data_IF_503588944008
#
_entry.id   IF_503588944008
#
_cell.length_a   1.000
_cell.length_b   1.000
_cell.length_c   1.000
_cell.angle_alpha   90.00
_cell.angle_beta   90.00
_cell.angle_gamma   90.00
#
_symmetry.space_group_name_H-M   'P 1'
#
loop_
_entity.id
_entity.type
_entity.pdbx_description
1 polymer ?
#
# COMPACT_ATOMS: atom_id res chain seq x y z
N UNK A 1 -15.55 -16.14 -28.17
CA UNK A 1 -14.34 -16.24 -27.35
C UNK A 1 -14.79 -14.90 -26.05
N UNK A 2 -14.88 -14.88 -25.00
CA UNK A 2 -14.71 -14.44 -23.76
C UNK A 2 -13.93 -14.65 -23.00
N UNK A 3 -12.53 -14.34 -23.23
CA UNK A 3 -12.04 -14.36 -22.30
C UNK A 3 -11.95 -13.00 -21.23
N UNK A 4 -12.96 -13.55 -19.83
CA UNK A 4 -13.64 -12.81 -19.02
C UNK A 4 -11.59 -12.13 -18.03
N UNK A 5 -12.34 -11.50 -17.51
CA UNK A 5 -11.46 -10.71 -16.76
C UNK A 5 -10.44 -11.51 -15.39
N UNK A 6 -11.31 -12.30 -15.21
CA UNK A 6 -11.07 -13.13 -14.13
C UNK A 6 -9.84 -14.14 -14.52
N UNK A 7 -9.93 -14.68 -16.06
CA UNK A 7 -8.72 -15.10 -16.22
C UNK A 7 -7.28 -14.61 -16.67
N UNK A 8 -7.37 -13.48 -16.57
CA UNK A 8 -6.30 -12.53 -16.77
C UNK A 8 -5.95 -11.89 -15.16
N UNK A 9 -6.79 -12.36 -14.05
CA UNK A 9 -6.67 -11.92 -13.31
C UNK A 9 -5.72 -13.06 -12.43
N UNK A 10 -6.51 -14.37 -12.77
CA UNK A 10 -5.67 -15.59 -12.64
C UNK A 10 -4.49 -15.84 -12.99
N UNK A 11 -4.30 -15.13 -14.24
CA UNK A 11 -2.90 -15.50 -14.28
C UNK A 11 -1.78 -14.62 -14.34
N UNK A 12 -2.48 -13.30 -13.58
CA UNK A 12 -1.28 -12.45 -13.20
C UNK A 12 -1.20 -12.67 -11.50
N UNK A 13 -1.91 -13.01 -10.94
CA UNK A 13 -2.05 -13.30 -9.37
C UNK A 13 -0.36 -14.95 -9.53
N UNK A 14 -0.76 -16.09 -10.51
CA UNK A 14 0.15 -16.81 -10.09
C UNK A 14 1.19 -16.59 -10.82
N UNK A 15 1.62 -15.78 -11.62
CA UNK A 15 3.25 -14.96 -12.01
C UNK A 15 3.62 -14.20 -10.75
N UNK A 16 3.08 -13.55 -10.70
CA UNK A 16 3.19 -12.64 -9.02
C UNK A 16 3.62 -14.05 -7.93
N UNK A 17 2.71 -14.71 -7.70
CA UNK A 17 3.49 -16.19 -6.70
C UNK A 17 4.93 -16.63 -6.80
N UNK A 18 4.76 -17.09 -8.27
CA UNK A 18 6.06 -17.23 -9.10
C UNK A 18 7.14 -16.79 -8.53
N UNK A 19 6.75 -15.15 -8.96
CA UNK A 19 8.11 -14.53 -8.54
C UNK A 19 8.53 -14.22 -7.06
N UNK A 20 7.59 -14.34 -6.14
CA UNK A 20 7.70 -14.81 -4.60
C UNK A 20 8.38 -15.87 -4.18
N UNK A 21 7.96 -16.53 -5.08
CA UNK A 21 8.45 -17.94 -4.84
C UNK A 21 10.35 -18.15 -5.29
N UNK A 22 10.30 -17.34 -6.11
CA UNK A 22 11.99 -16.97 -6.75
C UNK A 22 12.61 -16.08 -5.97
N UNK A 23 12.00 -15.13 -5.32
CA UNK A 23 12.56 -14.26 -4.24
C UNK A 23 12.51 -14.69 -3.16
N UNK A 24 11.90 -15.87 -2.53
CA UNK A 24 12.06 -16.58 -1.27
C UNK A 24 11.11 -15.75 0.15
N UNK A 25 10.62 -14.86 -1.12
CA UNK A 25 9.64 -14.08 -0.08
C UNK A 25 7.94 -13.97 -0.06
N UNK A 26 7.65 -15.57 -0.56
CA UNK A 26 6.22 -15.62 -0.45
C UNK A 26 5.87 -16.40 1.08
N UNK A 27 6.78 -17.23 1.60
CA UNK A 27 6.53 -17.49 2.87
C UNK A 27 5.95 -16.09 4.17
N UNK A 28 7.45 -15.26 4.04
CA UNK A 28 6.75 -13.71 4.39
C UNK A 28 5.47 -13.20 4.15
N UNK A 29 4.95 -12.91 2.76
CA UNK A 29 3.92 -12.41 2.48
C UNK A 29 2.98 -13.48 3.26
N UNK A 30 2.60 -15.02 3.01
CA UNK A 30 1.95 -15.54 3.83
C UNK A 30 1.71 -15.36 5.37
N UNK A 31 2.86 -15.51 6.07
CA UNK A 31 3.14 -14.81 7.22
C UNK A 31 2.32 -13.48 7.29
N UNK A 32 2.37 -13.08 6.26
CA UNK A 32 1.80 -11.45 7.29
C UNK A 32 0.15 -11.68 7.07
N UNK A 33 -0.80 -12.61 6.03
CA UNK A 33 -1.73 -13.23 5.75
C UNK A 33 -2.81 -14.12 7.07
N UNK A 34 -1.24 -14.58 7.62
CA UNK A 34 -2.42 -15.86 8.35
C UNK A 34 -2.66 -15.41 9.53
N UNK A 35 -4.19 -16.09 9.69
CA UNK A 35 -5.01 -15.95 10.67
C UNK A 35 -5.84 -14.61 9.97
N UNK A 36 -5.37 -13.82 9.07
CA UNK A 36 -6.41 -13.13 8.82
C UNK A 36 -7.73 -13.44 7.98
N UNK A 37 -7.51 -14.50 7.08
CA UNK A 37 -8.54 -14.77 5.84
C UNK A 37 -9.00 -16.33 6.74
N UNK A 38 -10.21 -17.06 5.84
CA UNK A 38 -10.77 -18.21 6.25
C UNK A 38 -10.45 -18.81 5.17
N UNK A 39 -10.26 -18.37 4.04
CA UNK A 39 -10.10 -19.28 3.06
C UNK A 39 -8.57 -18.32 2.22
N UNK A 40 -8.19 -19.95 0.97
CA UNK A 40 -7.56 -19.37 -0.10
C UNK A 40 -7.51 -18.21 -0.76
N UNK A 41 -8.70 -18.38 -1.74
CA UNK A 41 -8.84 -16.78 -2.03
C UNK A 41 -8.64 -15.43 -1.12
N UNK A 42 -9.13 -15.38 -0.38
CA UNK A 42 -9.16 -13.74 0.67
C UNK A 42 -7.51 -14.06 0.80
N UNK A 43 -6.63 -15.21 0.95
CA UNK A 43 -4.90 -14.72 1.42
C UNK A 43 -4.49 -13.94 0.12
N UNK A 44 -4.87 -14.75 -1.33
CA UNK A 44 -4.49 -14.57 -2.56
C UNK A 44 -4.58 -13.23 -2.60
N UNK A 45 -5.75 -12.44 -2.21
CA UNK A 45 -6.45 -11.05 -2.06
C UNK A 45 -5.57 -10.16 -1.18
N UNK A 46 -5.67 -10.68 0.57
CA UNK A 46 -4.82 -9.83 1.08
C UNK A 46 -2.98 -10.16 0.24
N UNK A 47 -2.53 -10.70 -0.30
CA UNK A 47 -0.88 -10.58 -0.49
C UNK A 47 -0.73 -9.95 -1.81
N UNK A 48 -1.96 -9.98 -2.66
CA UNK A 48 -1.60 -9.24 -3.90
C UNK A 48 -0.94 -8.09 -4.01
N UNK A 49 -1.23 -7.22 -3.24
CA UNK A 49 -0.64 -6.07 -3.13
C UNK A 49 0.73 -5.99 -3.10
N UNK A 50 1.13 -6.56 -1.94
CA UNK A 50 2.29 -6.78 -1.73
C UNK A 50 3.49 -7.58 -2.73
N UNK A 51 3.13 -8.24 -3.48
CA UNK A 51 3.25 -8.86 -4.72
C UNK A 51 3.36 -8.15 -6.66
N UNK A 52 2.18 -7.80 -6.18
CA UNK A 52 1.91 -6.63 -7.83
C UNK A 52 3.18 -5.45 -7.79
N UNK A 53 3.23 -5.20 -8.95
CA UNK A 53 3.87 -3.71 -9.35
C UNK A 53 2.64 -3.40 -9.84
N UNK A 54 1.46 -3.52 -10.51
CA UNK A 54 0.14 -3.17 -11.08
C UNK A 54 -0.44 -1.91 -9.71
N UNK A 55 -0.22 -1.09 -9.87
CA UNK A 55 -1.32 0.12 -8.90
C UNK A 55 -2.37 -0.06 -9.22
N UNK A 56 -3.42 -0.60 -7.83
CA UNK A 56 -5.11 -0.04 -7.88
C UNK A 56 -5.16 1.00 -6.51
N UNK A 57 -4.73 1.57 -6.79
CA UNK A 57 -4.71 2.92 -5.63
C UNK A 57 -6.69 2.88 -5.16
N UNK A 58 -6.56 2.68 -4.36
CA UNK A 58 -8.25 2.83 -4.28
C UNK A 58 -8.39 4.58 -3.38
N UNK A 59 -8.80 5.19 -4.64
CA UNK A 59 -8.88 6.71 -4.29
C UNK A 59 -10.06 7.39 -4.11
N UNK A 60 -11.33 6.34 -4.07
CA UNK A 60 -12.49 6.06 -3.36
C UNK A 60 -12.69 6.22 -2.15
N UNK A 61 -12.32 5.47 -1.10
CA UNK A 61 -11.91 5.26 -0.24
C UNK A 61 -11.28 6.25 0.43
N UNK A 62 -9.75 6.64 -0.12
CA UNK A 62 -9.17 7.41 0.14
C UNK A 62 -9.72 8.68 0.92
N UNK A 63 -10.22 9.31 -0.53
CA UNK A 63 -11.39 10.67 -0.31
C UNK A 63 -12.50 10.71 0.64
N UNK A 64 -12.78 9.30 0.68
CA UNK A 64 -13.79 9.22 1.74
C UNK A 64 -13.35 9.58 3.30
N UNK A 65 -12.23 8.83 3.68
CA UNK A 65 -10.75 9.30 4.60
C UNK A 65 -10.59 11.05 4.84
N UNK A 66 -10.33 11.29 3.56
CA UNK A 66 -9.65 13.27 4.02
C UNK A 66 -10.21 13.17 2.41
N UNK A 67 -11.25 14.43 2.60
CA UNK A 67 -11.77 15.07 1.14
C UNK A 67 -11.11 15.94 0.72
N UNK A 68 -10.17 16.44 2.10
CA UNK A 68 -9.21 17.24 0.93
C UNK A 68 -8.08 17.07 0.11
N UNK A 69 -7.82 17.21 -0.68
CA UNK A 69 -6.37 17.16 -1.84
C UNK A 69 -5.62 17.62 -1.68
N UNK A 70 -5.61 18.99 -0.96
CA UNK A 70 -4.11 19.32 -0.71
C UNK A 70 -3.74 19.07 0.76
N UNK A 71 -4.54 18.84 2.01
CA UNK A 71 -4.08 18.07 2.82
C UNK A 71 -3.62 16.67 2.70
N UNK A 72 -3.84 15.55 1.77
CA UNK A 72 -4.30 14.20 1.10
C UNK A 72 -2.78 14.40 0.27
N UNK A 73 -2.20 15.02 -0.58
CA UNK A 73 -0.77 15.45 -1.14
C UNK A 73 0.00 15.80 -0.11
N UNK A 74 -0.65 16.64 0.72
CA UNK A 74 1.16 17.22 1.53
C UNK A 74 1.15 15.50 2.37
N UNK A 75 -0.04 15.36 3.47
CA UNK A 75 0.76 14.03 3.36
C UNK A 75 1.58 12.87 2.85
N UNK A 76 0.79 12.83 1.39
CA UNK A 76 1.28 11.68 1.10
C UNK A 76 3.46 12.00 0.31
N UNK A 77 3.15 13.38 0.27
CA UNK A 77 4.71 13.42 0.17
C UNK A 77 5.78 13.74 1.57
N UNK A 78 4.57 14.18 2.55
CA UNK A 78 5.55 14.10 3.60
C UNK A 78 6.09 12.37 4.25
N UNK A 79 4.84 11.51 3.87
CA UNK A 79 5.36 10.37 4.15
C UNK A 79 6.47 10.01 3.46
N UNK A 80 6.20 10.05 2.01
CA UNK A 80 7.41 9.40 0.93
C UNK A 80 9.19 10.33 1.80
N UNK A 81 8.74 11.73 2.01
CA UNK A 81 9.80 12.37 2.51
C UNK A 81 10.56 11.84 3.37
N UNK A 82 9.80 11.66 4.30
CA UNK A 82 10.45 10.73 5.39
C UNK A 82 10.95 9.21 5.65
N UNK A 83 10.04 8.28 4.60
CA UNK A 83 10.32 7.08 4.38
C UNK A 83 11.17 6.92 3.51
N UNK A 84 12.00 8.44 2.79
CA UNK A 84 13.67 8.60 1.63
C UNK A 84 14.36 8.52 2.82
N UNK A 85 14.68 9.81 3.79
CA UNK A 85 15.32 9.93 4.97
C UNK A 85 15.70 8.82 5.60
N UNK A 86 14.94 7.87 6.09
CA UNK A 86 15.16 7.41 7.07
C UNK A 86 16.44 6.32 6.63
N UNK A 87 17.27 6.36 7.16
CA UNK A 87 18.57 5.41 7.33
C UNK A 87 18.19 3.69 7.62
N UNK A 88 17.59 3.45 8.57
CA UNK A 88 17.27 2.25 9.05
C UNK A 88 15.83 1.97 7.92
N UNK A 89 16.29 0.73 7.74
CA UNK A 89 14.64 -0.06 7.00
C UNK A 89 13.93 -1.37 7.71
N UNK A 90 13.65 -1.33 9.32
CA UNK A 90 13.34 -2.07 10.27
C UNK A 90 11.49 -1.22 10.37
N UNK A 91 11.09 -2.35 11.11
CA UNK A 91 9.59 -1.99 11.35
C UNK A 91 9.58 -1.01 12.04
N UNK A 92 10.05 -0.70 13.03
CA UNK A 92 10.44 0.42 14.70
C UNK A 92 10.61 1.76 13.78
N UNK A 93 11.68 1.50 12.59
CA UNK A 93 11.92 2.70 12.03
C UNK A 93 11.05 3.24 11.26
N UNK A 94 10.43 2.63 10.27
CA UNK A 94 9.15 2.81 9.62
C UNK A 94 7.87 2.98 10.45
N UNK A 95 7.63 2.61 11.72
CA UNK A 95 6.39 3.06 12.27
C UNK A 95 7.09 4.47 12.88
N UNK A 96 7.89 4.95 13.40
CA UNK A 96 8.73 6.22 13.93
C UNK A 96 8.77 7.25 12.25
N UNK A 97 8.77 7.05 11.33
CA UNK A 97 8.96 7.97 10.38
C UNK A 97 7.62 8.03 9.77
N UNK A 98 6.47 7.27 10.04
CA UNK A 98 4.84 7.49 9.73
C UNK A 98 4.01 8.24 10.69
N UNK A 99 4.44 7.84 11.90
CA UNK A 99 3.42 8.30 13.02
C UNK A 99 4.33 9.50 13.38
N UNK A 100 5.87 10.42 13.16
CA UNK A 100 6.25 11.49 13.11
C UNK A 100 5.03 12.50 12.27
N UNK A 101 4.98 11.58 10.68
CA UNK A 101 4.02 12.63 9.82
C UNK A 101 2.90 13.25 10.47
N UNK A 102 2.38 11.84 10.69
CA UNK A 102 0.95 11.75 11.17
C UNK A 102 0.46 12.80 12.75
N UNK A 103 1.50 12.96 13.60
CA UNK A 103 1.64 13.67 14.80
C UNK A 103 1.98 15.18 13.80
N UNK A 104 2.72 15.34 13.43
CA UNK A 104 3.01 16.28 12.48
C UNK A 104 1.74 17.22 12.18
N UNK A 105 1.07 16.29 11.35
CA UNK A 105 -0.38 16.68 10.63
C UNK A 105 -1.23 17.00 11.32
N UNK A 106 -1.34 16.34 13.12
CA UNK A 106 -2.61 16.04 13.70
C UNK A 106 -3.67 15.24 13.06
N UNK A 107 -3.14 14.37 12.28
CA UNK A 107 -4.39 13.37 11.27
C UNK A 107 -4.89 12.38 12.39
N UNK A 108 -3.97 11.50 13.32
CA UNK A 108 -4.13 10.72 14.36
C UNK A 108 -3.90 9.48 13.48
N UNK A 109 -3.21 8.27 14.43
CA UNK A 109 -2.57 6.96 13.86
C UNK A 109 -3.61 6.33 13.36
N UNK A 110 -4.69 5.81 13.34
CA UNK A 110 -5.75 5.59 13.02
C UNK A 110 -5.83 5.69 11.83
N UNK A 111 -6.18 6.82 11.48
CA UNK A 111 -6.50 7.87 9.96
C UNK A 111 -5.52 7.81 8.82
N UNK A 112 -4.47 7.80 9.69
CA UNK A 112 -3.23 8.11 9.02
C UNK A 112 -2.68 6.36 8.17
N UNK A 113 -2.90 5.54 9.30
CA UNK A 113 -2.93 3.81 8.69
C UNK A 113 -3.55 3.90 7.22
N UNK A 114 -5.06 4.06 7.48
CA UNK A 114 -6.43 3.95 6.47
C UNK A 114 -6.13 4.40 5.40
N UNK A 115 -5.04 5.86 5.40
CA UNK A 115 -4.89 6.58 4.35
C UNK A 115 -3.89 5.81 3.51
N UNK A 116 -2.66 5.38 4.21
CA UNK A 116 -1.32 4.31 3.85
C UNK A 116 -1.97 3.19 3.37
N UNK A 117 -3.32 2.37 3.47
CA UNK A 117 -3.45 1.26 3.22
C UNK A 117 -4.42 1.31 1.84
N UNK A 118 -4.91 2.79 1.91
CA UNK A 118 -5.86 3.04 0.04
C UNK A 118 -4.42 2.94 -0.54
N UNK A 119 -3.17 3.63 -0.21
CA UNK A 119 -2.17 3.81 -1.55
C UNK A 119 -1.35 2.50 -1.65
N UNK A 120 -1.31 1.86 -0.64
CA UNK A 120 0.04 0.89 -0.38
C UNK A 120 -0.48 -0.51 -0.49
N UNK A 121 -1.63 -0.69 0.31
CA UNK A 121 -2.50 -2.02 0.43
C UNK A 121 -3.32 -1.96 -0.62
N UNK A 122 -4.02 -0.76 -1.47
CA UNK A 122 -5.07 -0.54 -2.40
C UNK A 122 -6.52 -0.90 -1.85
N UNK A 123 -6.69 -1.10 -0.43
CA UNK A 123 -8.16 -1.15 0.28
C UNK A 123 -7.73 -0.91 1.59
N UNK A 124 -8.66 -0.88 2.20
CA UNK A 124 -8.79 -1.40 3.76
C UNK A 124 -8.18 -1.83 4.54
N UNK A 125 -7.64 -2.69 4.14
CA UNK A 125 -6.74 -4.18 4.16
C UNK A 125 -6.40 -4.55 5.73
N UNK A 126 -6.95 -5.51 6.18
CA UNK A 126 -6.62 -5.91 7.85
C UNK A 126 -5.31 -6.03 8.08
N UNK A 127 -4.22 -6.10 6.57
CA UNK A 127 -2.60 -6.21 7.19
C UNK A 127 -2.26 -4.88 7.61
N UNK A 128 -1.02 -4.99 8.90
CA UNK A 128 -0.80 -4.22 9.24
C UNK A 128 0.22 -2.99 8.72
N UNK A 129 0.04 -2.18 8.30
CA UNK A 129 0.70 -1.17 7.55
C UNK A 129 1.83 -0.83 7.91
N UNK A 130 2.83 -0.85 8.32
CA UNK A 130 3.89 -0.73 8.72
C UNK A 130 4.81 -2.15 8.63
N UNK A 131 4.16 -3.62 9.09
CA UNK A 131 4.82 -4.18 8.34
C UNK A 131 5.07 -4.35 6.65
N UNK A 132 3.67 -4.18 6.34
CA UNK A 132 3.37 -4.37 4.73
C UNK A 132 4.31 -3.35 4.56
N UNK A 133 4.35 -2.20 4.99
CA UNK A 133 5.35 -1.04 3.70
C UNK A 133 6.87 -1.77 4.19
N UNK A 134 7.83 -2.23 5.62
CA UNK A 134 8.53 -2.51 5.83
C UNK A 134 8.92 -3.99 4.51
N UNK A 135 7.94 -4.96 4.34
CA UNK A 135 8.19 -5.72 3.53
C UNK A 135 8.55 -5.64 2.42
N UNK A 136 7.52 -4.44 1.64
CA UNK A 136 7.95 -3.89 -0.07
C UNK A 136 8.91 -3.13 0.18
N UNK A 137 10.32 -2.66 0.75
CA UNK A 137 10.95 -2.11 0.51
C UNK A 137 10.39 -0.90 0.58
N UNK A 138 11.70 0.28 0.90
CA UNK A 138 11.65 1.31 0.55
C UNK A 138 11.74 2.15 -1.11
N UNK A 139 11.86 1.81 -2.00
CA UNK A 139 11.51 1.76 -3.38
C UNK A 139 10.30 1.71 -3.61
N UNK A 140 9.73 0.68 -3.32
CA UNK A 140 8.06 0.16 -4.01
C UNK A 140 7.61 1.06 -3.21
N UNK A 141 7.61 1.32 -1.85
CA UNK A 141 6.89 2.20 -0.53
C UNK A 141 6.71 3.75 -1.09
N UNK A 142 7.77 3.94 -1.82
CA UNK A 142 8.39 5.33 -2.70
C UNK A 142 7.41 5.49 -3.93
N UNK A 143 7.58 4.29 -4.28
CA UNK A 143 6.68 4.23 -6.23
C UNK A 143 5.54 4.90 -5.62
N UNK A 144 4.40 3.92 -4.70
CA UNK A 144 3.06 3.84 -4.51
C UNK A 144 3.41 5.00 -4.00
N UNK A 145 3.67 5.59 -3.06
CA UNK A 145 3.07 7.09 -2.72
C UNK A 145 3.53 8.17 -3.53
N UNK A 146 4.33 8.13 -4.34
CA UNK A 146 4.51 9.42 -5.12
C UNK A 146 3.57 9.11 -6.39
N UNK A 147 3.20 7.69 -6.94
CA UNK A 147 2.00 7.48 -7.64
C UNK A 147 0.39 7.93 -7.37
N UNK A 148 0.15 7.92 -6.12
CA UNK A 148 -0.88 8.56 -5.59
C UNK A 148 -1.06 9.88 -5.46
N UNK A 149 -0.04 10.66 -5.25
CA UNK A 149 0.71 11.90 -5.05
C UNK A 149 0.37 12.49 -6.37
N UNK A 150 0.95 12.03 -7.65
CA UNK A 150 0.88 12.13 -8.71
C UNK A 150 -0.33 12.34 -8.96
N UNK A 151 -0.92 11.34 -9.18
CA UNK A 151 -2.66 11.05 -9.68
C UNK A 151 -3.68 11.59 -8.81
N UNK A 152 -3.27 12.58 -7.69
CA UNK A 152 -4.01 13.58 -6.84
C UNK A 152 -3.90 14.89 -7.70
N UNK A 153 -2.48 15.32 -7.71
CA UNK A 153 -2.10 16.43 -8.60
C UNK A 153 -2.81 16.64 -9.42
N UNK A 154 -2.74 15.24 -10.55
CA UNK A 154 -3.42 15.48 -12.02
C UNK A 154 -4.61 15.60 -12.03
N UNK A 155 -5.77 15.26 -10.67
CA UNK A 155 -7.23 15.29 -11.20
C UNK A 155 -7.54 16.44 -10.43
N UNK A 156 -6.55 17.53 -9.71
CA UNK A 156 -6.89 18.51 -9.34
C UNK A 156 -6.20 19.84 -10.58
N UNK A 157 -5.80 19.66 -11.46
CA UNK A 157 -5.32 19.99 -13.15
C UNK A 157 -6.52 20.18 -13.31
N UNK A 158 -7.41 18.97 -13.81
CA UNK A 158 -8.59 19.26 -14.61
C UNK A 158 -9.71 19.83 -13.84
N UNK A 159 -10.14 20.19 -12.58
CA UNK A 159 -11.18 21.00 -11.87
C UNK A 159 -10.69 22.40 -11.81
#
# INVERSE_FOLDING_TARGET
MQITTVDHEAAFVQAALDALHRDHKLGEAISLAYGKCESTAGVIDLIYPLITKKLRIDYLLMYSIESNPRSLLKFLRLIESQLIRNDGWTAASVEAALQGVADSMNVGWDRAQRLLKCCILFSDSPLEIVESITFLGRQEASSRLRSAAHAIELSHLVN
#
